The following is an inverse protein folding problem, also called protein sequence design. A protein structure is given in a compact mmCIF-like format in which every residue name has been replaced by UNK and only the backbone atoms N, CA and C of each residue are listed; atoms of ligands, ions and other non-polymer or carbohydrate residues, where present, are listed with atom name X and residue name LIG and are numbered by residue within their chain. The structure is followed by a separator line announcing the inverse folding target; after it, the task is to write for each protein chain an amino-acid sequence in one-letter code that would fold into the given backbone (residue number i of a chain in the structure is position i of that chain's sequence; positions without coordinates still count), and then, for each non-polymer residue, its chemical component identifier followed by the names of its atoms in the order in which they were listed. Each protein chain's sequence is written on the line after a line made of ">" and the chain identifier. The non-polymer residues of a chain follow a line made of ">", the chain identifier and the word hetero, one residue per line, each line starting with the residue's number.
data_IF_286936825203
#
_entry.id   IF_286936825203
#
_cell.length_a   1.000
_cell.length_b   1.000
_cell.length_c   1.000
_cell.angle_alpha   90.00
_cell.angle_beta   90.00
_cell.angle_gamma   90.00
#
_symmetry.space_group_name_H-M   'P 1'
#
loop_
_entity.id
_entity.type
_entity.pdbx_description
1 polymer ?
#
# COMPACT_ATOMS: atom_id res chain seq x y z
N UNK A 1 -31.47 -31.44 11.46
CA UNK A 1 -30.39 -31.08 11.76
C UNK A 1 -29.78 -30.59 10.11
N UNK A 2 -29.85 -29.35 9.43
CA UNK A 2 -29.56 -29.21 8.58
C UNK A 2 -27.67 -28.84 8.14
N UNK A 3 -26.79 -29.67 7.08
CA UNK A 3 -25.74 -29.03 7.25
C UNK A 3 -26.03 -28.46 5.51
N UNK A 4 -24.73 -26.91 6.00
CA UNK A 4 -24.83 -25.65 4.63
C UNK A 4 -23.53 -25.86 4.37
N UNK A 5 -23.34 -26.06 2.56
CA UNK A 5 -22.25 -26.02 2.45
C UNK A 5 -21.98 -24.33 2.62
N UNK A 6 -21.25 -23.62 2.70
CA UNK A 6 -20.95 -22.33 2.39
C UNK A 6 -19.96 -21.24 1.65
N UNK A 7 -19.69 -21.17 0.57
CA UNK A 7 -18.91 -20.04 0.29
C UNK A 7 -17.98 -19.13 1.42
N UNK A 8 -16.90 -19.44 2.15
CA UNK A 8 -16.44 -18.34 2.98
C UNK A 8 -15.78 -17.34 2.04
N UNK A 9 -15.47 -17.44 1.13
CA UNK A 9 -15.01 -16.42 0.40
C UNK A 9 -16.54 -15.32 -0.17
N UNK A 10 -17.13 -15.64 -1.00
CA UNK A 10 -18.46 -14.70 -0.99
C UNK A 10 -19.36 -13.95 -0.13
N UNK A 11 -19.39 -14.88 0.99
CA UNK A 11 -20.21 -14.71 2.35
C UNK A 11 -19.44 -13.69 3.42
N UNK A 12 -17.69 -13.89 3.58
CA UNK A 12 -16.53 -12.97 3.90
C UNK A 12 -16.35 -11.48 2.93
N UNK A 13 -16.54 -11.03 1.68
CA UNK A 13 -16.80 -9.90 1.42
C UNK A 13 -17.69 -9.41 1.36
N UNK A 14 -19.44 -10.03 1.17
CA UNK A 14 -20.38 -9.39 1.64
C UNK A 14 -20.46 -8.63 2.66
N UNK A 15 -19.94 -9.18 4.25
CA UNK A 15 -19.60 -8.90 5.41
C UNK A 15 -18.90 -7.77 5.43
N UNK A 16 -17.51 -8.06 4.57
CA UNK A 16 -16.66 -7.23 4.85
C UNK A 16 -17.53 -5.20 4.32
N UNK A 17 -17.52 -5.59 3.08
CA UNK A 17 -18.38 -4.59 2.18
C UNK A 17 -19.29 -3.79 3.17
N UNK A 18 -20.18 -4.71 3.54
CA UNK A 18 -21.30 -4.27 4.47
C UNK A 18 -20.59 -3.04 5.45
N UNK A 19 -19.63 -3.95 6.66
CA UNK A 19 -19.10 -3.71 7.68
C UNK A 19 -18.25 -2.19 7.34
N UNK A 20 -17.71 -1.84 6.38
CA UNK A 20 -17.14 -1.03 5.99
C UNK A 20 -17.75 0.32 5.31
N UNK A 21 -19.06 -0.25 4.68
CA UNK A 21 -20.52 0.64 4.65
C UNK A 21 -20.59 1.60 6.03
N UNK A 22 -21.26 0.84 6.81
CA UNK A 22 -21.83 0.80 8.31
C UNK A 22 -21.08 1.54 9.29
N UNK A 23 -19.24 1.71 9.09
CA UNK A 23 -18.47 2.67 9.85
C UNK A 23 -17.56 3.06 8.87
N UNK A 24 -18.10 3.49 8.08
CA UNK A 24 -17.43 4.51 7.07
C UNK A 24 -16.56 6.18 8.29
N UNK A 25 -15.57 6.01 7.53
CA UNK A 25 -14.54 6.87 8.44
C UNK A 25 -14.70 6.86 10.24
N UNK A 26 -15.01 5.84 10.14
CA UNK A 26 -14.74 5.08 11.84
C UNK A 26 -14.32 4.01 12.05
N UNK A 27 -13.26 3.05 11.06
CA UNK A 27 -12.73 1.73 11.11
C UNK A 27 -11.92 2.38 12.10
N UNK A 28 -11.60 1.21 13.11
CA UNK A 28 -10.98 1.24 14.26
C UNK A 28 -9.32 1.12 13.71
N UNK A 29 -8.77 1.24 14.11
CA UNK A 29 -7.56 1.28 14.02
C UNK A 29 -6.60 -0.03 13.99
N UNK A 30 -6.21 -0.75 12.35
CA UNK A 30 -6.16 -1.83 12.27
C UNK A 30 -4.53 -2.26 12.69
N UNK A 31 -4.25 -2.62 13.98
CA UNK A 31 -3.36 -3.14 14.47
C UNK A 31 -2.49 -4.24 13.98
N UNK A 32 -1.81 -4.43 13.22
CA UNK A 32 -0.89 -5.18 12.83
C UNK A 32 -0.09 -5.63 14.41
N UNK A 33 0.28 -6.93 14.74
CA UNK A 33 0.59 -7.56 15.39
C UNK A 33 1.92 -8.01 15.12
N UNK A 34 2.11 -8.20 14.03
CA UNK A 34 3.39 -8.12 13.34
C UNK A 34 3.44 -6.94 12.91
N UNK A 35 5.41 -6.67 13.03
CA UNK A 35 5.77 -5.97 12.24
C UNK A 35 5.60 -6.33 10.63
N UNK A 36 4.57 -6.26 9.55
CA UNK A 36 4.53 -6.72 8.71
C UNK A 36 5.58 -6.23 7.65
N UNK A 37 6.68 -6.69 7.21
CA UNK A 37 7.68 -6.70 5.92
C UNK A 37 6.72 -6.72 5.00
N UNK A 38 7.28 -5.49 4.14
CA UNK A 38 6.50 -4.93 3.05
C UNK A 38 6.92 -5.84 1.58
N UNK A 39 8.67 -6.17 2.33
CA UNK A 39 9.18 -6.76 1.27
C UNK A 39 8.77 -8.10 0.89
N UNK A 40 8.56 -8.64 1.98
CA UNK A 40 8.01 -10.39 2.25
C UNK A 40 6.60 -10.39 1.55
N UNK A 41 5.83 -9.23 1.56
CA UNK A 41 4.27 -9.17 1.39
C UNK A 41 3.91 -8.91 -0.12
N UNK A 42 5.27 -7.92 -0.49
CA UNK A 42 5.14 -7.49 -2.13
C UNK A 42 5.69 -9.22 -3.02
N UNK A 43 6.15 -9.83 -1.95
CA UNK A 43 6.90 -10.54 -2.65
C UNK A 43 5.80 -12.40 -2.81
N UNK A 44 5.21 -12.17 -1.86
CA UNK A 44 4.05 -13.17 -1.75
C UNK A 44 2.62 -13.16 -2.75
N UNK A 45 2.44 -11.37 -3.11
CA UNK A 45 1.70 -11.49 -4.12
C UNK A 45 2.46 -11.57 -5.46
N UNK A 46 3.83 -11.01 -5.42
CA UNK A 46 4.32 -11.55 -6.89
C UNK A 46 3.93 -12.87 -7.16
N UNK A 47 3.73 -13.66 -6.76
CA UNK A 47 4.05 -15.36 -6.56
C UNK A 47 2.55 -15.92 -7.02
N UNK A 48 1.60 -14.58 -6.77
CA UNK A 48 0.26 -15.05 -7.44
C UNK A 48 -0.29 -14.43 -8.88
N UNK A 49 -1.26 -15.41 -8.92
CA UNK A 49 -1.56 -15.10 -10.87
C UNK A 49 -2.27 -13.79 -10.68
N UNK A 50 -3.01 -13.59 -10.28
CA UNK A 50 -3.89 -12.23 -10.62
C UNK A 50 -2.99 -11.23 -10.37
N UNK A 51 -1.67 -11.07 -10.45
CA UNK A 51 -0.71 -9.94 -10.32
C UNK A 51 -0.36 -9.71 -12.21
N UNK A 52 -0.55 -10.59 -12.82
CA UNK A 52 0.09 -10.56 -14.01
C UNK A 52 1.32 -10.32 -14.37
N UNK A 53 1.98 -10.61 -13.33
CA UNK A 53 3.54 -10.08 -13.71
C UNK A 53 4.18 -11.47 -14.46
N UNK A 54 5.21 -10.68 -15.56
CA UNK A 54 5.39 -11.66 -16.16
C UNK A 54 7.06 -11.73 -16.30
N UNK A 55 7.58 -12.82 -17.53
CA UNK A 55 9.20 -12.62 -17.59
C UNK A 55 9.63 -11.25 -18.08
N UNK A 56 8.84 -10.58 -18.77
CA UNK A 56 9.13 -9.45 -19.68
C UNK A 56 9.80 -8.26 -18.40
N UNK A 57 8.65 -7.98 -17.38
CA UNK A 57 9.19 -7.35 -16.51
C UNK A 57 10.18 -7.26 -14.96
N UNK A 58 10.67 -6.57 -14.78
CA UNK A 58 11.80 -6.53 -13.60
C UNK A 58 11.72 -7.82 -12.98
N UNK A 59 12.69 -7.94 -12.14
CA UNK A 59 12.71 -9.28 -11.65
C UNK A 59 12.31 -9.34 -10.34
N UNK A 60 11.52 -10.32 -9.79
CA UNK A 60 10.52 -10.21 -8.51
C UNK A 60 11.28 -9.24 -7.24
N UNK A 61 12.45 -9.82 -7.32
CA UNK A 61 13.17 -9.27 -5.75
C UNK A 61 13.63 -7.62 -6.33
N UNK A 62 13.67 -7.25 -7.59
CA UNK A 62 13.99 -5.69 -7.97
C UNK A 62 12.58 -4.70 -8.02
N UNK A 63 11.60 -5.77 -7.94
CA UNK A 63 10.30 -4.68 -7.77
C UNK A 63 9.93 -5.22 -5.80
N UNK A 64 10.14 -5.55 -5.43
CA UNK A 64 10.00 -6.01 -4.58
C UNK A 64 11.06 -4.72 -3.49
N UNK A 65 11.80 -4.74 -3.74
CA UNK A 65 13.21 -4.03 -3.34
C UNK A 65 12.31 -2.36 -3.29
N UNK A 66 12.02 -2.25 -4.64
CA UNK A 66 11.33 -0.93 -4.71
C UNK A 66 9.75 -0.68 -4.05
N UNK A 67 9.50 -1.29 -2.91
CA UNK A 67 8.48 -0.71 -1.68
C UNK A 67 8.82 0.42 -0.87
N UNK A 68 7.96 1.02 -1.14
CA UNK A 68 8.02 2.39 -0.10
C UNK A 68 7.79 1.81 1.31
N UNK A 69 8.43 2.50 2.49
CA UNK A 69 8.08 2.63 3.73
C UNK A 69 6.56 2.25 4.25
N UNK A 70 6.45 1.16 4.86
CA UNK A 70 5.15 1.27 5.33
C UNK A 70 4.71 1.99 6.17
N UNK A 71 5.50 2.86 6.99
CA UNK A 71 5.25 4.20 8.13
C UNK A 71 4.90 5.00 7.00
N UNK A 72 5.11 5.44 5.66
CA UNK A 72 4.77 6.64 5.09
C UNK A 72 3.18 6.07 4.54
N UNK A 73 2.65 5.07 4.45
CA UNK A 73 1.06 4.59 3.98
C UNK A 73 0.36 5.80 4.71
N UNK A 74 0.61 6.34 6.26
CA UNK A 74 -0.71 6.61 6.86
C UNK A 74 -0.82 8.13 6.40
N UNK A 75 0.54 8.74 6.32
CA UNK A 75 0.96 9.73 5.61
C UNK A 75 0.09 10.12 4.39
N UNK A 76 0.74 9.46 3.27
CA UNK A 76 0.06 9.50 1.92
C UNK A 76 -1.60 9.24 1.88
N UNK A 77 -2.11 8.47 2.71
CA UNK A 77 -3.43 8.53 2.61
C UNK A 77 -4.23 9.39 3.35
N UNK A 78 -3.84 10.62 4.05
CA UNK A 78 -4.19 11.64 4.97
C UNK A 78 -3.73 12.75 3.45
N UNK A 79 -3.26 12.98 2.99
CA UNK A 79 -2.35 14.16 1.77
C UNK A 79 -3.66 13.77 0.24
N UNK A 80 -3.16 11.86 0.09
CA UNK A 80 -4.04 12.30 -0.68
C UNK A 80 -5.73 12.31 -0.74
N UNK A 81 -6.16 12.49 0.51
CA UNK A 81 -7.77 13.18 1.17
C UNK A 81 -7.79 14.61 1.44
N UNK A 82 -6.77 15.06 1.56
CA UNK A 82 -6.45 16.57 2.33
C UNK A 82 -6.01 17.83 0.86
N UNK A 83 -4.93 17.38 0.01
CA UNK A 83 -4.11 17.44 -0.60
C UNK A 83 -4.56 17.81 -2.04
N UNK A 84 -5.16 16.55 -2.13
CA UNK A 84 -5.76 17.00 -3.48
C UNK A 84 -6.91 17.11 -4.03
N UNK A 85 -6.75 18.30 -5.14
CA UNK A 85 -8.08 18.14 -6.20
C UNK A 85 -9.01 17.33 -6.92
N UNK A 86 -10.01 17.28 -6.13
CA UNK A 86 -10.61 15.97 -6.96
C UNK A 86 -12.03 16.60 -8.07
N UNK A 87 -12.00 17.73 -7.85
CA UNK A 87 -12.99 18.63 -9.10
C UNK A 87 -12.44 18.33 -10.79
N UNK A 88 -11.25 18.68 -10.47
CA UNK A 88 -10.72 18.98 -11.88
C UNK A 88 -9.45 17.48 -12.78
N UNK A 89 -9.82 17.21 -13.52
CA UNK A 89 -9.10 15.93 -13.92
C UNK A 89 -7.28 16.19 -13.99
N UNK A 90 -6.60 17.54 -14.47
CA UNK A 90 -5.39 17.68 -14.16
C UNK A 90 -4.79 17.63 -13.33
N UNK A 91 -5.25 18.61 -12.76
CA UNK A 91 -5.01 19.08 -10.91
C UNK A 91 -5.04 17.65 -10.01
N UNK A 92 -5.80 16.83 -9.97
CA UNK A 92 -6.47 15.87 -9.75
C UNK A 92 -5.14 14.75 -10.01
N UNK A 93 -5.08 14.26 -10.99
CA UNK A 93 -4.07 13.47 -11.39
C UNK A 93 -2.50 14.16 -11.11
N UNK A 94 -2.27 15.35 -11.18
CA UNK A 94 -0.85 15.81 -10.64
C UNK A 94 -0.91 15.44 -9.29
N UNK A 95 -1.76 16.37 -8.33
CA UNK A 95 -1.82 15.98 -7.23
C UNK A 95 -1.38 14.40 -6.74
N UNK A 96 -1.81 13.39 -7.10
CA UNK A 96 -2.01 12.08 -6.77
C UNK A 96 -0.68 11.45 -6.95
N UNK A 97 0.51 12.16 -8.59
CA UNK A 97 1.27 11.51 -8.95
C UNK A 97 2.52 12.19 -8.01
N UNK A 98 2.09 13.19 -7.78
CA UNK A 98 3.43 14.04 -6.30
C UNK A 98 2.96 13.66 -4.92
N UNK A 99 2.04 13.34 -4.12
CA UNK A 99 1.68 12.26 -3.13
C UNK A 99 2.75 11.07 -3.35
N UNK A 100 2.29 10.18 -4.65
CA UNK A 100 2.77 9.06 -4.67
C UNK A 100 4.66 9.69 -4.40
N UNK A 101 4.93 10.56 -5.59
CA UNK A 101 6.24 10.87 -5.92
C UNK A 101 7.01 11.14 -3.92
N UNK A 102 6.28 11.93 -3.31
CA UNK A 102 6.30 11.87 -1.85
C UNK A 102 6.71 10.57 -0.92
N UNK A 103 5.83 9.82 -1.06
CA UNK A 103 5.69 8.27 -0.79
C UNK A 103 6.80 7.23 -0.81
N UNK A 104 7.74 7.69 -2.08
CA UNK A 104 8.65 7.00 -2.79
C UNK A 104 9.62 7.83 -2.13
N UNK A 105 9.85 9.32 -1.98
CA UNK A 105 11.13 9.78 -1.65
C UNK A 105 11.81 9.26 -0.57
N UNK A 106 13.06 9.61 -0.23
CA UNK A 106 13.93 9.05 0.48
C UNK A 106 13.46 9.83 1.61
N UNK A 107 12.66 9.79 3.01
CA UNK A 107 13.20 10.38 4.37
C UNK A 107 14.40 10.65 5.07
N UNK A 108 15.01 11.94 5.30
CA UNK A 108 16.07 11.70 6.14
C UNK A 108 15.48 11.50 7.30
N UNK A 109 16.31 10.33 7.81
CA UNK A 109 16.41 9.65 9.01
C UNK A 109 17.61 10.64 9.52
N UNK A 110 17.35 11.38 10.58
CA UNK A 110 18.35 11.66 12.59
C UNK A 110 19.01 10.89 12.60
N UNK A 111 19.60 9.85 12.52
CA UNK A 111 20.57 8.82 13.72
C UNK A 111 21.53 9.44 14.05
N UNK A 112 22.06 9.04 15.33
CA UNK A 112 23.23 9.61 16.47
C UNK A 112 24.09 9.48 15.19
N UNK A 113 24.33 8.65 14.10
CA UNK A 113 25.89 8.54 13.42
C UNK A 113 25.67 9.22 12.11
N UNK A 114 24.62 10.44 11.80
CA UNK A 114 24.56 11.19 11.08
C UNK A 114 23.00 11.26 9.95
N UNK A 115 22.76 11.75 9.09
CA UNK A 115 22.04 11.98 8.55
C UNK A 115 21.70 10.73 7.47
N UNK A 116 21.61 9.76 7.12
CA UNK A 116 21.15 8.81 6.43
C UNK A 116 19.64 8.92 5.53
N UNK A 117 20.20 9.17 4.37
CA UNK A 117 18.86 9.27 3.40
C UNK A 117 19.09 7.84 2.96
N UNK A 118 17.93 6.58 3.22
CA UNK A 118 17.55 5.81 3.30
C UNK A 118 17.01 5.96 1.36
N UNK A 119 17.52 6.30 0.30
CA UNK A 119 17.33 5.92 -0.95
C UNK A 119 17.28 4.50 -0.92
N UNK A 120 16.58 3.73 -1.48
CA UNK A 120 16.01 2.31 -1.78
C UNK A 120 16.93 2.41 -3.03
N UNK A 121 18.07 1.72 -3.24
CA UNK A 121 18.76 2.50 -3.89
C UNK A 121 19.07 1.84 -5.49
N UNK A 122 18.28 1.13 -5.67
CA UNK A 122 17.56 0.85 -7.05
C UNK A 122 16.57 0.76 -7.52
N UNK A 123 15.79 1.74 -7.05
CA UNK A 123 14.63 2.22 -7.62
C UNK A 123 14.89 3.74 -8.09
N UNK A 124 16.05 4.23 -7.76
CA UNK A 124 15.51 5.81 -8.34
C UNK A 124 17.09 6.39 -9.63
N UNK A 125 16.73 5.01 -10.44
CA UNK A 125 17.54 5.07 -11.82
C UNK A 125 16.95 5.54 -12.95
#
# INVERSE_FOLDING_TARGET
>A
MALYLVDAHSAAHEWGYQRALEHFAKFLAAQFDASMDAWAAVRAALDMEETGWTEEMPSKDTIAECTPPMSSIPLFLLRLGTEVDWDEEMPCMQGVLAEIGLMYAPVAVDTPNGISSQCYSTCCS
#
